data_IF_828560555364
#
_entry.id   IF_828560555364
#
_cell.length_a   1.000
_cell.length_b   1.000
_cell.length_c   1.000
_cell.angle_alpha   90.00
_cell.angle_beta   90.00
_cell.angle_gamma   90.00
#
_symmetry.space_group_name_H-M   'P 1'
#
loop_
_entity.id
_entity.type
_entity.pdbx_description
1 polymer ?
#
# COMPACT_ATOMS: atom_id res chain seq x y z
N UNK A 1 -7.19 -19.36 0.22
CA UNK A 1 -7.30 -18.99 1.52
C UNK A 1 -7.48 -17.71 1.77
N UNK A 2 -8.31 -16.86 1.94
CA UNK A 2 -8.73 -15.57 1.72
C UNK A 2 -7.75 -15.01 0.76
N UNK A 3 -7.31 -14.18 -0.18
CA UNK A 3 -6.63 -13.23 -1.00
C UNK A 3 -7.23 -11.72 -0.38
N UNK A 4 -6.68 -11.54 1.17
CA UNK A 4 -7.01 -10.59 2.10
C UNK A 4 -5.53 -9.47 1.38
N UNK A 5 -4.99 -9.84 0.60
CA UNK A 5 -3.48 -8.93 0.40
C UNK A 5 -3.96 -8.33 -1.42
N UNK A 6 -4.80 -8.82 -2.35
CA UNK A 6 -5.02 -8.19 -3.37
C UNK A 6 -6.03 -7.15 -3.34
N UNK A 7 -6.84 -6.27 -2.26
CA UNK A 7 -7.23 -5.18 -2.41
C UNK A 7 -6.67 -4.12 -2.26
N UNK A 8 -5.30 -4.05 -2.66
CA UNK A 8 -4.84 -2.57 -2.62
C UNK A 8 -4.82 -2.29 -4.23
N UNK A 9 -5.09 -1.23 -4.19
CA UNK A 9 -5.24 -0.10 -6.05
C UNK A 9 -4.69 0.44 -5.82
N UNK A 10 -4.27 1.13 -7.28
CA UNK A 10 -3.63 2.33 -7.53
C UNK A 10 -4.28 3.54 -6.44
N UNK A 11 -3.80 4.54 -6.05
CA UNK A 11 -4.80 5.55 -5.26
C UNK A 11 -5.47 5.04 -3.55
N UNK A 12 -5.00 3.85 -3.55
CA UNK A 12 -5.34 3.64 -1.85
C UNK A 12 -4.36 4.02 -1.02
N UNK A 13 -4.48 4.83 0.30
CA UNK A 13 -3.76 5.14 1.28
C UNK A 13 -3.15 3.89 1.99
N UNK A 14 -1.91 3.93 2.38
CA UNK A 14 -1.60 2.87 3.45
C UNK A 14 -0.10 3.27 4.15
N UNK A 15 -0.43 2.51 5.43
CA UNK A 15 0.67 2.93 5.82
C UNK A 15 1.26 1.33 6.86
N UNK A 16 2.58 1.78 7.04
CA UNK A 16 3.86 0.55 7.62
C UNK A 16 3.82 0.29 8.78
N UNK A 17 3.32 -1.04 9.15
CA UNK A 17 3.01 -0.84 11.27
C UNK A 17 4.19 -1.25 11.46
N UNK A 18 5.36 -1.60 10.90
CA UNK A 18 6.24 -1.09 11.47
C UNK A 18 7.77 -0.64 11.09
N UNK A 19 7.00 0.63 10.47
CA UNK A 19 7.55 1.75 9.83
C UNK A 19 6.80 3.06 10.29
N UNK A 20 6.03 3.51 11.44
CA UNK A 20 5.40 4.46 11.12
C UNK A 20 6.18 5.71 10.78
N UNK A 21 6.83 6.01 10.73
CA UNK A 21 8.13 7.15 10.54
C UNK A 21 8.12 7.64 9.08
N UNK A 22 7.65 6.63 8.36
CA UNK A 22 7.29 6.64 6.81
C UNK A 22 6.11 7.41 6.44
N UNK A 23 5.25 7.75 6.96
CA UNK A 23 4.14 8.50 7.07
C UNK A 23 2.95 6.98 6.52
N UNK A 24 1.76 8.24 5.93
CA UNK A 24 1.08 7.69 5.34
C UNK A 24 1.17 7.57 3.51
N UNK A 25 1.26 6.23 3.30
CA UNK A 25 2.14 6.36 2.01
C UNK A 25 0.60 6.15 0.78
N UNK A 26 1.21 6.09 -0.70
CA UNK A 26 -0.10 5.99 -1.69
C UNK A 26 0.13 4.90 -2.24
N UNK A 27 -0.64 4.12 -2.59
CA UNK A 27 -0.08 3.11 -3.67
C UNK A 27 -0.29 3.67 -5.06
N UNK A 28 0.62 3.24 -5.98
CA UNK A 28 1.20 4.09 -7.10
C UNK A 28 0.75 2.79 -8.14
N UNK A 29 1.12 1.81 -7.50
CA UNK A 29 0.81 0.71 -8.60
C UNK A 29 0.67 -1.08 -7.94
N UNK A 30 -0.46 -1.64 -9.06
CA UNK A 30 0.03 -2.94 -8.71
C UNK A 30 0.14 -4.04 -9.49
N UNK A 31 1.36 -4.77 -9.47
CA UNK A 31 2.10 -5.60 -10.48
C UNK A 31 1.69 -7.07 -9.91
N UNK A 32 1.07 -7.96 -10.17
CA UNK A 32 0.91 -9.36 -9.76
C UNK A 32 0.66 -9.16 -8.43
N UNK A 33 1.95 -9.60 -7.66
CA UNK A 33 1.95 -9.83 -6.24
C UNK A 33 2.73 -8.81 -5.58
N UNK A 34 3.41 -7.35 -6.41
CA UNK A 34 4.38 -6.73 -5.91
C UNK A 34 3.18 -5.06 -5.57
N UNK A 35 3.36 -4.65 -4.99
CA UNK A 35 2.52 -3.29 -4.34
C UNK A 35 3.72 -2.42 -4.70
N UNK A 36 3.68 -1.07 -5.68
CA UNK A 36 4.58 0.12 -5.20
C UNK A 36 3.84 1.05 -4.53
N UNK A 37 4.33 1.55 -3.47
CA UNK A 37 3.80 2.77 -2.60
C UNK A 37 4.92 3.99 -2.64
N UNK A 38 4.64 4.85 -2.83
CA UNK A 38 4.85 5.97 -2.55
C UNK A 38 4.68 6.92 -1.36
N UNK A 39 6.22 6.85 -0.07
CA UNK A 39 6.26 7.13 1.13
C UNK A 39 6.49 8.61 1.20
N UNK A 40 5.76 9.52 1.99
CA UNK A 40 6.42 10.81 2.17
C UNK A 40 8.07 10.59 2.66
N UNK A 41 8.37 10.01 3.88
CA UNK A 41 9.74 10.26 4.29
C UNK A 41 10.91 9.15 3.93
N UNK A 42 10.05 7.94 3.03
CA UNK A 42 11.22 6.72 2.60
C UNK A 42 10.81 6.66 1.15
N UNK A 43 10.18 7.25 0.64
CA UNK A 43 10.15 7.27 -0.98
C UNK A 43 9.16 6.18 -1.39
N UNK A 44 9.63 5.95 -2.76
CA UNK A 44 8.99 4.94 -3.35
C UNK A 44 9.68 3.29 -3.05
N UNK A 45 8.92 2.50 -2.27
CA UNK A 45 8.90 1.66 -1.99
C UNK A 45 8.00 -0.06 -2.59
N UNK A 46 8.88 -0.80 -2.66
CA UNK A 46 7.95 -1.94 -3.50
C UNK A 46 7.90 -3.08 -2.38
N UNK A 47 6.59 -3.74 -2.50
CA UNK A 47 6.26 -4.79 -1.29
C UNK A 47 6.39 -5.65 -1.99
N UNK A 48 6.49 -7.21 -1.32
CA UNK A 48 5.80 -8.07 -1.87
C UNK A 48 4.70 -8.19 -0.87
N UNK A 49 3.54 -8.45 -1.63
CA UNK A 49 1.72 -8.51 -1.04
C UNK A 49 1.38 -10.09 -0.57
N UNK A 50 2.49 -10.90 -0.48
CA UNK A 50 2.50 -12.16 -0.04
C UNK A 50 2.76 -11.99 1.31
N UNK A 51 3.39 -11.18 1.92
CA UNK A 51 4.69 -11.06 2.98
C UNK A 51 4.67 -10.20 3.75
N UNK A 52 3.95 -9.38 3.15
CA UNK A 52 3.96 -7.33 4.24
C UNK A 52 2.93 -7.22 4.49
N UNK A 53 1.82 -7.24 5.67
CA UNK A 53 0.62 -6.66 5.34
C UNK A 53 0.62 -5.22 5.85
N UNK A 54 0.35 -4.52 4.68
CA UNK A 54 0.36 -3.43 4.87
C UNK A 54 -1.27 -3.17 5.16
N UNK A 55 -1.08 -1.65 6.44
CA UNK A 55 -2.64 -1.17 6.87
C UNK A 55 -3.13 -0.67 6.04
N UNK A 56 -4.33 -0.85 5.01
CA UNK A 56 -5.09 -0.18 4.82
C UNK A 56 -5.51 1.32 5.68
N UNK A 57 -5.36 2.52 5.37
CA UNK A 57 -5.78 4.00 5.92
C UNK A 57 -7.11 4.54 5.22
N UNK A 58 -7.05 4.13 4.06
CA UNK A 58 -8.02 4.72 3.44
C UNK A 58 -8.06 4.11 1.48
N UNK A 59 -9.27 4.43 1.68
CA UNK A 59 -9.96 3.34 0.07
C UNK A 59 -9.40 4.55 -1.33
N UNK A 60 -8.81 5.67 -0.76
CA UNK A 60 -8.37 6.66 -2.13
C UNK A 60 -9.92 7.50 -1.96
N UNK A 61 -9.64 8.85 -3.03
CA UNK A 61 -10.78 9.30 -3.33
C UNK A 61 -12.05 8.42 -3.88
N UNK A 62 -12.82 8.38 -3.20
CA UNK A 62 -13.89 7.66 -4.12
C UNK A 62 -14.36 8.46 -5.31
N UNK A 63 -14.19 7.56 -6.63
CA UNK A 63 -14.30 8.33 -8.12
C UNK A 63 -15.63 8.11 -8.22
N UNK A 64 -16.31 9.82 -8.38
CA UNK A 64 -17.35 9.86 -8.42
C UNK A 64 -17.91 10.07 -9.63
#
# INVERSE_FOLDING_TARGET
MADLNAILAPGMLVTHPDHPEWGTGQVQSVVGQRITVNFPEAGKVVFDGTRIPLTLVSLGPAIH
#
